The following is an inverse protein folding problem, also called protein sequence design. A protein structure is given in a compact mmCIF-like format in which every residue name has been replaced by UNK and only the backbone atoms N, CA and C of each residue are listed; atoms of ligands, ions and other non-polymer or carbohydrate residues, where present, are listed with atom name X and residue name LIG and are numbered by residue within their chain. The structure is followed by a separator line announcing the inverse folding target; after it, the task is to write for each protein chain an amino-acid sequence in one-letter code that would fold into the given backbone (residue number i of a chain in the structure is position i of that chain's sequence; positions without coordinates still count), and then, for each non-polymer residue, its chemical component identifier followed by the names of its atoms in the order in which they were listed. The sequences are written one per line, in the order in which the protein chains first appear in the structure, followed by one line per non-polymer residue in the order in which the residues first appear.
data_IF_815649643050
#
_entry.id   IF_815649643050
#
_cell.length_a   1.000
_cell.length_b   1.000
_cell.length_c   1.000
_cell.angle_alpha   90.00
_cell.angle_beta   90.00
_cell.angle_gamma   90.00
#
_symmetry.space_group_name_H-M   'P 1'
#
loop_
_entity.id
_entity.type
_entity.pdbx_description
1 polymer ?
#
# COMPACT_ATOMS: atom_id res chain seq x y z
N UNK A 1 -5.92 -30.74 -98.18
CA UNK A 1 -7.11 -30.55 -97.32
C UNK A 1 -7.85 -29.40 -97.63
N UNK A 2 -8.86 -28.51 -97.64
CA UNK A 2 -9.39 -27.27 -98.73
C UNK A 2 -9.42 -27.03 -97.43
N UNK A 3 -9.13 -25.25 -97.41
CA UNK A 3 -9.46 -24.09 -96.05
C UNK A 3 -10.37 -24.41 -95.43
N UNK A 4 -11.76 -24.67 -95.83
CA UNK A 4 -13.28 -24.85 -95.03
C UNK A 4 -13.23 -25.97 -94.04
N UNK A 5 -12.04 -26.90 -94.13
CA UNK A 5 -11.92 -28.18 -93.41
C UNK A 5 -11.26 -27.56 -92.31
N UNK A 6 -10.48 -27.06 -92.13
CA UNK A 6 -9.37 -26.34 -91.20
C UNK A 6 -9.48 -25.45 -90.27
N UNK A 7 -10.67 -24.48 -91.09
CA UNK A 7 -11.58 -23.67 -90.48
C UNK A 7 -12.57 -24.31 -89.09
N UNK A 8 -13.35 -25.26 -89.54
CA UNK A 8 -14.30 -25.78 -88.87
C UNK A 8 -13.72 -26.53 -87.61
N UNK A 9 -12.56 -27.01 -88.32
CA UNK A 9 -11.91 -27.72 -86.99
C UNK A 9 -11.39 -26.73 -85.83
N UNK A 10 -11.02 -25.72 -86.28
CA UNK A 10 -10.42 -24.50 -85.35
C UNK A 10 -11.62 -23.53 -84.71
N UNK A 11 -12.70 -23.38 -85.31
CA UNK A 11 -14.19 -23.50 -84.75
C UNK A 11 -14.54 -24.18 -83.63
N UNK A 12 -14.28 -25.33 -83.93
CA UNK A 12 -14.88 -26.79 -82.86
C UNK A 12 -13.89 -26.22 -81.77
N UNK A 13 -12.89 -26.43 -81.84
CA UNK A 13 -11.65 -26.30 -80.74
C UNK A 13 -11.87 -24.97 -79.53
N UNK A 14 -12.00 -24.04 -80.66
CA UNK A 14 -12.02 -22.56 -79.87
C UNK A 14 -13.81 -22.89 -79.14
N UNK A 15 -14.55 -23.43 -79.83
CA UNK A 15 -15.71 -23.57 -79.05
C UNK A 15 -15.35 -24.35 -78.10
N UNK A 16 -14.75 -25.77 -78.46
CA UNK A 16 -14.41 -26.85 -76.74
C UNK A 16 -13.75 -25.89 -75.73
N UNK A 17 -12.94 -25.00 -76.35
CA UNK A 17 -11.98 -24.39 -75.03
C UNK A 17 -12.83 -23.21 -74.57
N UNK A 18 -14.31 -22.71 -74.89
CA UNK A 18 -15.43 -21.39 -74.63
C UNK A 18 -15.89 -22.45 -73.96
N UNK A 19 -16.40 -23.68 -74.30
CA UNK A 19 -17.30 -24.63 -73.70
C UNK A 19 -16.51 -24.88 -71.70
N UNK A 20 -15.37 -25.27 -72.38
CA UNK A 20 -14.58 -25.73 -70.61
C UNK A 20 -13.90 -24.75 -70.18
N UNK A 21 -13.70 -23.32 -70.55
CA UNK A 21 -13.37 -22.51 -69.22
C UNK A 21 -15.00 -21.90 -69.03
N UNK A 22 -16.12 -21.43 -69.48
CA UNK A 22 -17.75 -21.28 -68.86
C UNK A 22 -17.66 -22.89 -67.92
N UNK A 23 -17.58 -24.15 -68.23
CA UNK A 23 -17.62 -25.18 -67.36
C UNK A 23 -16.69 -24.90 -65.68
N UNK A 24 -15.54 -24.20 -65.97
CA UNK A 24 -14.72 -24.35 -64.76
C UNK A 24 -14.91 -23.05 -64.23
N UNK A 25 -15.55 -21.56 -64.65
CA UNK A 25 -16.30 -20.80 -64.30
C UNK A 25 -17.53 -20.81 -63.45
N UNK A 26 -18.39 -22.00 -64.34
CA UNK A 26 -19.86 -22.22 -63.36
C UNK A 26 -19.44 -23.18 -62.02
N UNK A 27 -18.01 -24.45 -62.39
CA UNK A 27 -18.02 -24.66 -61.34
C UNK A 27 -17.38 -24.07 -60.34
N UNK A 28 -16.71 -23.08 -60.36
CA UNK A 28 -16.03 -21.91 -59.56
C UNK A 28 -17.24 -21.22 -59.02
N UNK A 29 -17.86 -20.87 -59.57
CA UNK A 29 -19.21 -20.16 -58.94
C UNK A 29 -19.43 -21.02 -57.57
N UNK A 30 -19.94 -22.72 -57.74
CA UNK A 30 -20.81 -23.29 -57.09
C UNK A 30 -19.62 -23.61 -56.06
N UNK A 31 -18.45 -23.71 -55.76
CA UNK A 31 -17.42 -24.18 -55.07
C UNK A 31 -17.15 -23.16 -54.39
N UNK A 32 -16.57 -22.05 -55.03
CA UNK A 32 -16.59 -20.92 -53.70
C UNK A 32 -18.26 -20.24 -53.29
N UNK A 33 -19.18 -20.85 -53.63
CA UNK A 33 -20.29 -20.34 -52.50
C UNK A 33 -19.93 -20.68 -51.10
N UNK A 34 -19.44 -21.87 -51.25
CA UNK A 34 -19.34 -22.93 -49.73
C UNK A 34 -17.86 -22.53 -49.76
N UNK A 35 -16.68 -21.97 -50.18
CA UNK A 35 -15.17 -21.98 -49.89
C UNK A 35 -15.09 -20.75 -50.00
N UNK A 36 -13.70 -20.59 -49.05
CA UNK A 36 -12.86 -19.26 -49.22
C UNK A 36 -12.31 -19.23 -50.71
N UNK A 37 -12.23 -17.87 -51.55
CA UNK A 37 -11.76 -17.47 -52.47
C UNK A 37 -9.86 -17.75 -52.57
N UNK A 38 -9.67 -18.26 -53.72
CA UNK A 38 -7.95 -18.46 -53.26
C UNK A 38 -7.23 -17.21 -53.21
N UNK A 39 -5.90 -17.10 -52.48
CA UNK A 39 -5.34 -16.33 -51.71
C UNK A 39 -6.04 -15.36 -50.77
N UNK A 40 -6.85 -15.87 -50.38
CA UNK A 40 -7.42 -14.75 -49.18
C UNK A 40 -7.11 -15.50 -47.71
N UNK A 41 -6.97 -14.39 -46.96
CA UNK A 41 -6.66 -14.67 -45.66
C UNK A 41 -7.68 -14.00 -44.55
N UNK A 42 -7.46 -14.37 -43.74
CA UNK A 42 -8.39 -13.64 -42.22
C UNK A 42 -7.24 -13.43 -41.37
N UNK A 43 -7.33 -12.14 -41.05
CA UNK A 43 -6.05 -12.13 -40.06
C UNK A 43 -5.05 -12.49 -40.32
N UNK A 44 -4.15 -12.73 -41.32
CA UNK A 44 -3.02 -13.43 -42.03
C UNK A 44 -3.08 -14.46 -41.60
N UNK A 45 -4.09 -15.27 -41.15
CA UNK A 45 -4.36 -16.18 -41.52
C UNK A 45 -4.80 -17.10 -42.80
N UNK A 46 -4.09 -17.92 -43.65
CA UNK A 46 -4.37 -18.08 -44.66
C UNK A 46 -5.73 -19.70 -44.37
N UNK A 47 -6.53 -18.54 -45.13
CA UNK A 47 -8.07 -19.53 -45.53
C UNK A 47 -8.17 -19.93 -47.02
N UNK A 48 -7.50 -20.03 -47.79
CA UNK A 48 -7.52 -20.14 -49.45
C UNK A 48 -7.89 -22.17 -49.95
N UNK A 49 -9.06 -21.61 -50.39
CA UNK A 49 -9.52 -22.95 -50.99
C UNK A 49 -10.72 -23.23 -49.68
N UNK A 50 -10.36 -23.11 -48.17
CA UNK A 50 -11.03 -23.92 -47.13
C UNK A 50 -12.55 -23.84 -47.11
N UNK A 51 -13.27 -24.76 -46.51
CA UNK A 51 -14.67 -24.62 -46.26
C UNK A 51 -14.97 -23.74 -44.88
N UNK A 52 -15.85 -23.48 -44.75
CA UNK A 52 -16.30 -22.87 -43.42
C UNK A 52 -15.61 -23.37 -41.65
N UNK A 53 -15.69 -25.01 -41.38
CA UNK A 53 -15.04 -25.60 -40.62
C UNK A 53 -13.70 -25.61 -40.57
N UNK A 54 -12.82 -26.32 -41.73
CA UNK A 54 -11.97 -25.82 -41.80
C UNK A 54 -11.30 -24.51 -41.17
N UNK A 55 -11.75 -23.39 -41.81
CA UNK A 55 -11.23 -21.85 -42.01
C UNK A 55 -11.83 -21.82 -40.49
N UNK A 56 -12.53 -21.57 -39.99
CA UNK A 56 -13.16 -21.47 -38.30
C UNK A 56 -11.51 -22.43 -37.52
N UNK A 57 -11.58 -23.78 -38.02
CA UNK A 57 -10.58 -24.44 -37.28
C UNK A 57 -9.23 -23.27 -37.25
N UNK A 58 -8.69 -22.94 -38.41
CA UNK A 58 -7.70 -22.37 -39.18
C UNK A 58 -7.44 -21.20 -38.04
N UNK A 59 -8.42 -20.21 -38.14
CA UNK A 59 -8.46 -19.56 -37.48
C UNK A 59 -8.78 -19.36 -35.84
N UNK A 60 -8.95 -20.83 -35.11
CA UNK A 60 -8.50 -20.80 -33.83
C UNK A 60 -7.22 -20.37 -32.93
N UNK A 61 -6.12 -20.24 -33.97
CA UNK A 61 -4.74 -20.00 -33.52
C UNK A 61 -5.10 -18.29 -33.73
N UNK A 62 -5.74 -17.62 -34.14
CA UNK A 62 -5.48 -15.99 -33.32
C UNK A 62 -5.69 -16.05 -32.06
N UNK A 63 -4.99 -15.34 -31.11
CA UNK A 63 -5.32 -15.18 -29.82
C UNK A 63 -4.72 -13.78 -29.67
N UNK A 64 -6.15 -13.30 -29.64
CA UNK A 64 -6.23 -11.61 -29.17
C UNK A 64 -5.66 -11.99 -27.42
N UNK A 65 -5.08 -10.48 -27.18
CA UNK A 65 -4.43 -10.33 -26.02
C UNK A 65 -4.95 -8.85 -25.22
N UNK A 66 -5.80 -9.18 -24.00
CA UNK A 66 -5.52 -7.74 -23.65
C UNK A 66 -4.10 -7.32 -22.86
N UNK A 67 -3.88 -6.44 -22.95
CA UNK A 67 -2.33 -5.96 -22.33
C UNK A 67 -3.01 -5.17 -20.91
N UNK A 68 -2.60 -5.26 -19.94
CA UNK A 68 -3.40 -4.27 -18.92
C UNK A 68 -1.95 -3.25 -18.45
N UNK A 69 -2.08 -1.87 -18.99
CA UNK A 69 -0.95 -1.01 -18.40
C UNK A 69 -1.10 -0.52 -16.83
N UNK A 70 -0.46 -0.84 -16.20
CA UNK A 70 -0.58 -0.25 -14.79
C UNK A 70 0.45 0.50 -14.15
N UNK A 71 0.88 1.47 -12.71
CA UNK A 71 1.57 2.07 -12.24
C UNK A 71 2.14 1.01 -11.59
N UNK A 72 4.03 1.52 -11.10
CA UNK A 72 4.06 0.94 -9.96
C UNK A 72 5.32 1.66 -9.62
N UNK A 73 4.63 1.73 -8.26
CA UNK A 73 5.18 2.57 -7.38
C UNK A 73 5.31 3.95 -7.03
N UNK A 74 6.00 4.46 -6.99
CA UNK A 74 5.87 6.36 -7.20
C UNK A 74 7.03 6.93 -8.30
N UNK A 75 7.25 5.94 -8.71
CA UNK A 75 8.77 5.92 -9.78
C UNK A 75 8.02 6.66 -11.33
N UNK A 76 6.31 6.41 -11.20
CA UNK A 76 5.71 6.35 -12.32
C UNK A 76 6.31 5.53 -13.76
N UNK A 77 6.87 4.48 -13.18
CA UNK A 77 6.96 3.54 -14.10
C UNK A 77 6.18 2.61 -14.65
N UNK A 78 5.45 2.49 -15.74
CA UNK A 78 4.67 1.53 -16.03
C UNK A 78 4.79 -0.06 -16.40
N UNK A 79 4.55 -1.05 -15.39
CA UNK A 79 4.07 -1.88 -15.78
C UNK A 79 2.85 -2.68 -16.79
N UNK A 80 3.36 -4.05 -17.35
CA UNK A 80 2.40 -4.05 -18.36
C UNK A 80 2.21 -5.69 -18.15
N UNK A 81 1.04 -6.12 -18.10
CA UNK A 81 0.60 -7.65 -18.07
C UNK A 81 -0.27 -8.05 -18.94
N UNK A 82 0.54 -8.83 -19.94
CA UNK A 82 -0.65 -9.41 -21.18
C UNK A 82 -1.31 -10.74 -20.76
N UNK A 83 -2.47 -11.02 -21.14
CA UNK A 83 -3.74 -12.05 -20.58
C UNK A 83 -3.91 -12.39 -22.03
N UNK A 84 -4.13 -13.69 -22.52
CA UNK A 84 -4.70 -13.92 -23.68
C UNK A 84 -6.23 -14.52 -23.26
N UNK A 85 -7.25 -14.00 -24.27
CA UNK A 85 -8.02 -14.30 -23.93
C UNK A 85 -8.48 -15.30 -23.64
N UNK A 86 -8.12 -16.38 -24.42
CA UNK A 86 -8.29 -17.76 -24.23
C UNK A 86 -7.85 -18.44 -22.49
N UNK A 87 -7.41 -17.76 -21.85
CA UNK A 87 -7.38 -17.75 -20.21
C UNK A 87 -8.59 -17.31 -19.53
N UNK A 88 -9.99 -15.91 -20.51
CA UNK A 88 -10.57 -15.38 -20.06
C UNK A 88 -12.00 -15.99 -19.84
N UNK A 89 -12.24 -17.12 -21.11
CA UNK A 89 -13.57 -17.44 -21.26
C UNK A 89 -13.03 -19.15 -21.14
N UNK A 90 -14.53 -19.73 -21.48
CA UNK A 90 -14.59 -21.16 -20.91
C UNK A 90 -15.36 -21.38 -22.69
N UNK A 91 -16.12 -21.11 -23.11
CA UNK A 91 -16.99 -20.97 -25.18
C UNK A 91 -16.63 -20.03 -26.06
N UNK A 92 -14.71 -20.03 -26.15
CA UNK A 92 -14.78 -19.09 -27.17
C UNK A 92 -14.91 -19.91 -28.28
N UNK A 93 -15.56 -19.48 -29.33
CA UNK A 93 -16.00 -19.81 -30.80
C UNK A 93 -15.47 -18.96 -31.81
N UNK A 94 -14.73 -19.33 -33.04
CA UNK A 94 -14.58 -18.33 -33.98
C UNK A 94 -15.64 -18.85 -35.31
N UNK A 95 -16.40 -17.98 -35.88
CA UNK A 95 -17.42 -17.70 -36.84
C UNK A 95 -16.70 -16.94 -37.83
N UNK A 96 -15.87 -17.59 -38.99
CA UNK A 96 -15.80 -16.76 -40.17
C UNK A 96 -16.81 -16.91 -41.39
N UNK A 97 -18.10 -17.08 -40.96
CA UNK A 97 -19.45 -17.17 -41.60
C UNK A 97 -19.68 -15.71 -42.56
N UNK A 98 -19.88 -14.67 -41.55
CA UNK A 98 -19.83 -13.65 -42.20
C UNK A 98 -18.31 -12.81 -43.67
N UNK A 99 -17.41 -13.50 -43.04
CA UNK A 99 -16.15 -13.22 -44.16
C UNK A 99 -16.24 -13.74 -45.24
N UNK A 100 -16.77 -15.63 -45.34
CA UNK A 100 -17.32 -16.31 -46.32
C UNK A 100 -18.84 -15.49 -46.85
N UNK A 101 -19.60 -14.83 -46.32
CA UNK A 101 -20.47 -14.40 -47.17
C UNK A 101 -20.54 -12.94 -47.62
N UNK A 102 -18.88 -12.34 -47.46
CA UNK A 102 -19.14 -10.60 -48.15
C UNK A 102 -17.69 -11.34 -49.39
N UNK A 103 -17.24 -12.37 -49.78
CA UNK A 103 -16.62 -12.45 -50.70
C UNK A 103 -17.81 -12.57 -52.01
N UNK A 104 -17.23 -11.99 -53.10
CA UNK A 104 -17.74 -11.69 -53.91
C UNK A 104 -17.39 -12.91 -55.25
N UNK A 105 -17.99 -14.14 -54.94
CA UNK A 105 -17.95 -15.26 -55.70
C UNK A 105 -17.95 -15.29 -57.75
N UNK A 106 -18.25 -14.11 -58.11
CA UNK A 106 -18.43 -13.82 -59.35
C UNK A 106 -17.09 -13.41 -59.93
N UNK A 107 -16.21 -12.99 -58.92
CA UNK A 107 -15.05 -12.60 -59.36
C UNK A 107 -13.98 -13.40 -58.78
N UNK A 108 -14.02 -14.91 -58.45
CA UNK A 108 -13.47 -15.89 -58.00
C UNK A 108 -11.69 -16.15 -58.62
N UNK A 109 -11.76 -16.36 -60.39
CA UNK A 109 -10.93 -16.35 -60.99
C UNK A 109 -9.90 -14.49 -60.84
N UNK A 110 -10.00 -13.48 -60.58
CA UNK A 110 -9.53 -12.37 -60.21
C UNK A 110 -8.91 -12.91 -58.92
N UNK A 111 -9.07 -13.28 -57.97
CA UNK A 111 -8.15 -13.81 -56.64
C UNK A 111 -7.40 -14.51 -56.83
N UNK A 112 -7.46 -15.37 -58.48
CA UNK A 112 -6.13 -16.01 -58.52
C UNK A 112 -4.50 -15.02 -58.21
N UNK A 113 -4.86 -13.79 -59.06
CA UNK A 113 -3.51 -12.80 -59.09
C UNK A 113 -3.49 -11.82 -57.94
N UNK A 114 -4.87 -11.61 -57.02
CA UNK A 114 -4.36 -10.69 -55.70
C UNK A 114 -5.02 -11.40 -54.49
N UNK A 115 -3.95 -10.98 -53.70
CA UNK A 115 -4.32 -11.27 -52.29
C UNK A 115 -4.97 -10.88 -51.60
N UNK A 116 -6.35 -11.01 -50.79
CA UNK A 116 -7.45 -9.97 -50.33
C UNK A 116 -7.29 -10.98 -48.78
N UNK A 117 -6.60 -10.30 -47.42
CA UNK A 117 -6.86 -10.21 -46.37
C UNK A 117 -8.42 -9.43 -45.69
N UNK A 118 -9.39 -10.77 -45.67
CA UNK A 118 -10.39 -10.54 -45.53
C UNK A 118 -10.79 -9.43 -43.90
N UNK A 119 -9.66 -9.41 -42.94
CA UNK A 119 -9.41 -8.31 -41.68
C UNK A 119 -11.00 -9.26 -40.61
N UNK A 120 -11.13 -8.74 -39.70
CA UNK A 120 -11.93 -8.71 -38.11
C UNK A 120 -12.51 -10.24 -38.28
N UNK A 121 -11.83 -10.94 -37.82
CA UNK A 121 -13.18 -12.40 -37.42
C UNK A 121 -13.54 -11.66 -36.31
N UNK A 122 -14.99 -12.86 -36.03
CA UNK A 122 -16.00 -12.49 -35.30
C UNK A 122 -15.76 -13.51 -34.06
N UNK A 123 -14.86 -13.06 -33.22
CA UNK A 123 -14.66 -13.96 -32.27
C UNK A 123 -16.68 -14.28 -31.26
N UNK A 124 -16.88 -14.93 -31.15
CA UNK A 124 -18.05 -15.46 -30.11
C UNK A 124 -17.70 -15.88 -29.03
N UNK A 125 -18.78 -15.38 -27.71
CA UNK A 125 -18.08 -15.80 -26.33
C UNK A 125 -18.44 -14.84 -25.05
N UNK A 126 -18.27 -15.46 -24.23
CA UNK A 126 -18.11 -14.99 -22.98
C UNK A 126 -17.55 -15.20 -21.86
N UNK A 127 -16.52 -13.76 -21.23
CA UNK A 127 -15.65 -14.09 -20.16
C UNK A 127 -16.29 -14.96 -18.98
N UNK A 128 -15.94 -15.76 -18.69
CA UNK A 128 -16.43 -16.16 -17.03
C UNK A 128 -15.71 -14.76 -16.08
N UNK A 129 -17.24 -14.36 -15.03
CA UNK A 129 -16.91 -13.74 -14.37
C UNK A 129 -16.04 -14.25 -13.22
N UNK A 130 -16.03 -15.70 -12.79
CA UNK A 130 -15.14 -16.06 -11.99
C UNK A 130 -13.58 -15.67 -12.44
N UNK A 131 -13.03 -16.43 -13.52
CA UNK A 131 -11.67 -16.23 -14.37
C UNK A 131 -11.01 -14.63 -14.11
N UNK A 132 -12.30 -13.61 -14.24
CA UNK A 132 -11.86 -12.14 -14.62
C UNK A 132 -11.50 -11.88 -12.67
N UNK A 133 -12.21 -12.48 -11.72
CA UNK A 133 -12.33 -11.83 -10.94
C UNK A 133 -10.87 -12.16 -10.16
N UNK A 134 -10.47 -13.70 -10.38
CA UNK A 134 -9.59 -14.32 -10.47
C UNK A 134 -7.92 -13.87 -10.98
N UNK A 135 -8.23 -13.14 -12.62
CA UNK A 135 -7.29 -12.59 -12.64
C UNK A 135 -7.10 -11.26 -12.34
N UNK A 136 -7.94 -10.36 -11.99
CA UNK A 136 -8.18 -8.82 -11.50
C UNK A 136 -7.62 -8.98 -10.21
N UNK A 137 -7.76 -9.93 -9.05
CA UNK A 137 -7.13 -10.33 -8.00
C UNK A 137 -5.33 -10.84 -8.08
N UNK A 138 -5.08 -10.86 -9.39
CA UNK A 138 -3.44 -10.86 -9.75
C UNK A 138 -3.11 -9.85 -10.37
N UNK A 139 -3.65 -8.73 -10.55
CA UNK A 139 -3.19 -7.39 -10.86
C UNK A 139 -2.21 -6.87 -9.86
N UNK A 140 -1.20 -6.20 -10.71
CA UNK A 140 0.10 -6.43 -9.71
C UNK A 140 -0.38 -4.49 -8.98
N UNK A 141 -1.37 -3.86 -9.41
CA UNK A 141 -1.85 -3.11 -8.62
C UNK A 141 -2.78 -2.77 -7.57
N UNK A 142 -3.36 -4.24 -7.77
CA UNK A 142 -4.17 -4.98 -6.35
C UNK A 142 -3.41 -5.69 -5.06
N UNK A 143 -1.87 -5.93 -5.45
CA UNK A 143 -0.90 -6.61 -4.54
C UNK A 143 -0.73 -5.82 -3.00
N UNK A 144 -1.04 -6.02 -2.11
CA UNK A 144 -1.04 -4.66 -1.02
C UNK A 144 0.11 -4.07 -0.59
N UNK A 145 1.10 -5.42 -0.75
CA UNK A 145 2.89 -4.83 -0.40
C UNK A 145 3.30 -4.11 -1.79
N UNK A 146 2.48 -3.84 -2.85
CA UNK A 146 3.16 -2.57 -4.27
C UNK A 146 1.84 -1.36 -3.99
N UNK A 147 0.85 -1.78 -3.00
CA UNK A 147 -0.43 -0.25 -2.90
C UNK A 147 0.85 0.81 -2.16
N UNK A 148 0.72 2.04 -3.04
CA UNK A 148 0.91 3.62 -2.66
C UNK A 148 -0.21 3.85 -2.54
N UNK A 149 -0.79 4.32 -1.13
CA UNK A 149 -1.85 5.28 -1.27
C UNK A 149 -1.68 6.66 -1.48
N UNK A 150 -2.75 7.61 -2.46
CA UNK A 150 -2.46 8.82 -2.54
C UNK A 150 -2.05 9.81 -1.37
N UNK A 151 -0.96 10.64 -1.32
CA UNK A 151 -0.83 11.59 0.21
C UNK A 151 -1.41 12.82 -0.52
N UNK A 152 -1.88 13.21 0.48
CA UNK A 152 -2.32 14.99 0.45
C UNK A 152 -1.16 15.75 0.72
N UNK A 153 -1.26 17.45 0.00
CA UNK A 153 -0.17 17.75 0.52
C UNK A 153 -0.61 18.73 1.45
N UNK A 154 0.39 18.51 2.55
CA UNK A 154 0.28 18.71 3.89
C UNK A 154 1.28 19.51 4.62
N UNK A 155 1.48 19.85 6.26
CA UNK A 155 2.62 20.87 6.67
C UNK A 155 3.09 19.30 7.62
N UNK A 156 4.19 19.39 7.78
CA UNK A 156 5.04 18.35 9.02
C UNK A 156 5.78 19.27 9.44
N UNK A 157 6.23 19.30 10.94
CA UNK A 157 7.36 19.93 11.51
C UNK A 157 8.53 18.81 11.66
N UNK A 158 9.66 19.30 10.90
CA UNK A 158 11.11 18.33 10.33
C UNK A 158 12.43 19.31 11.30
N UNK A 159 13.15 19.16 12.38
CA UNK A 159 13.88 19.54 12.77
C UNK A 159 13.50 21.48 13.20
N UNK A 160 12.05 21.38 13.60
CA UNK A 160 11.64 22.36 14.56
C UNK A 160 11.60 23.75 13.25
N UNK A 161 11.24 22.77 11.66
CA UNK A 161 10.94 23.72 11.00
C UNK A 161 9.29 23.28 10.69
N UNK A 162 8.81 24.22 9.80
CA UNK A 162 7.31 23.73 9.22
C UNK A 162 8.07 23.50 7.79
N UNK A 163 7.51 21.98 7.32
CA UNK A 163 7.60 21.45 5.76
C UNK A 163 6.57 21.39 5.28
N UNK A 164 6.72 21.99 3.60
CA UNK A 164 5.71 21.12 3.09
C UNK A 164 5.69 19.57 2.46
N UNK A 165 5.19 19.07 3.31
CA UNK A 165 4.49 17.60 2.03
C UNK A 165 3.96 17.77 0.84
N UNK A 166 4.99 17.66 0.04
CA UNK A 166 4.02 17.68 -1.67
C UNK A 166 3.27 16.00 -1.46
N UNK A 167 1.93 16.69 -1.86
CA UNK A 167 1.33 15.38 -2.88
C UNK A 167 1.76 14.72 -3.85
N UNK A 168 1.11 13.11 -3.52
CA UNK A 168 1.32 12.37 -4.79
C UNK A 168 0.32 11.63 -4.95
N UNK A 169 -0.03 11.42 -5.80
CA UNK A 169 -0.92 10.54 -6.36
C UNK A 169 -1.35 8.83 -6.19
N UNK A 170 -0.04 8.20 -5.99
CA UNK A 170 0.25 7.20 -5.99
C UNK A 170 0.35 6.35 -6.59
N UNK A 171 -0.44 4.80 -6.28
CA UNK A 171 -0.60 3.81 -6.92
C UNK A 171 -1.98 3.07 -6.73
N UNK A 172 -2.70 3.25 -6.20
CA UNK A 172 -4.02 3.08 -5.46
C UNK A 172 -4.97 3.19 -6.23
N UNK A 173 -6.10 1.50 -6.31
CA UNK A 173 -7.07 1.77 -7.64
C UNK A 173 -8.12 0.66 -6.41
N UNK A 174 -8.67 1.16 -6.49
CA UNK A 174 -10.00 0.01 -5.89
C UNK A 174 -10.63 -0.84 -6.87
N UNK A 175 -10.68 -2.35 -6.12
CA UNK A 175 -10.63 -3.29 -6.38
C UNK A 175 -11.80 -3.34 -7.33
N UNK A 176 -12.72 -3.24 -7.23
CA UNK A 176 -14.28 -2.86 -7.68
C UNK A 176 -14.29 -2.48 -9.37
N UNK A 177 -13.29 -1.06 -9.11
CA UNK A 177 -12.94 0.00 -9.92
C UNK A 177 -11.99 -0.70 -11.24
N UNK A 178 -11.43 -1.53 -10.66
CA UNK A 178 -10.05 -1.99 -11.91
C UNK A 178 -11.19 -3.98 -11.93
N UNK A 179 -12.05 -3.83 -11.56
CA UNK A 179 -12.94 -5.66 -12.24
C UNK A 179 -13.44 -4.76 -13.03
N UNK A 180 -14.07 -3.77 -12.87
CA UNK A 180 -15.45 -2.89 -13.53
C UNK A 180 -14.69 -2.46 -15.13
N UNK A 181 -13.42 -1.76 -15.21
CA UNK A 181 -13.03 -1.30 -15.82
C UNK A 181 -12.46 -2.73 -16.98
N UNK A 182 -12.23 -3.97 -16.60
CA UNK A 182 -11.95 -4.83 -17.02
C UNK A 182 -13.32 -5.47 -17.76
N UNK A 183 -14.14 -5.84 -17.18
CA UNK A 183 -15.54 -5.95 -17.92
C UNK A 183 -15.94 -5.05 -18.98
N UNK A 184 -15.64 -3.84 -18.91
CA UNK A 184 -16.32 -3.03 -20.06
C UNK A 184 -15.31 -3.12 -21.25
N UNK A 185 -13.94 -3.57 -20.81
CA UNK A 185 -12.95 -3.60 -22.15
C UNK A 185 -12.97 -5.50 -22.84
N UNK A 186 -13.45 -6.11 -22.16
CA UNK A 186 -13.37 -7.23 -22.34
C UNK A 186 -14.42 -8.04 -23.66
N UNK A 187 -15.97 -7.21 -23.94
CA UNK A 187 -16.85 -6.71 -24.55
C UNK A 187 -15.90 -6.48 -25.82
N UNK A 188 -14.86 -5.27 -25.93
CA UNK A 188 -14.24 -5.48 -27.54
C UNK A 188 -13.52 -6.09 -27.76
N UNK A 189 -13.44 -7.18 -27.18
CA UNK A 189 -12.31 -8.17 -27.86
C UNK A 189 -12.41 -9.12 -28.49
N UNK A 190 -14.09 -9.14 -28.09
CA UNK A 190 -14.85 -10.57 -28.60
C UNK A 190 -15.48 -9.85 -30.01
N UNK A 191 -15.64 -8.05 -30.02
CA UNK A 191 -15.81 -7.51 -31.21
C UNK A 191 -15.03 -7.08 -32.16
N UNK A 192 -13.90 -6.89 -31.95
CA UNK A 192 -12.53 -6.73 -33.06
C UNK A 192 -11.71 -7.60 -32.78
N UNK A 193 -11.52 -8.73 -32.42
CA UNK A 193 -10.74 -10.04 -32.56
C UNK A 193 -9.03 -9.69 -32.48
N UNK A 194 -9.11 -8.27 -32.19
CA UNK A 194 -7.83 -7.52 -32.20
C UNK A 194 -6.90 -7.55 -30.90
N UNK A 195 -5.96 -7.42 -30.12
CA UNK A 195 -5.54 -7.53 -28.92
C UNK A 195 -5.69 -5.88 -28.85
N UNK A 196 -5.82 -5.61 -27.42
CA UNK A 196 -6.27 -3.98 -27.10
C UNK A 196 -5.63 -3.74 -25.04
N UNK A 197 -5.37 -2.57 -24.97
CA UNK A 197 -4.94 -2.41 -24.40
C UNK A 197 -5.65 -1.52 -23.43
N UNK A 198 -5.78 -2.08 -21.97
CA UNK A 198 -6.06 -1.43 -20.93
C UNK A 198 -5.19 -0.83 -19.92
N UNK A 199 -6.08 0.33 -20.28
CA UNK A 199 -4.71 1.41 -19.32
C UNK A 199 -6.00 1.82 -18.22
N UNK A 200 -5.11 1.15 -16.81
CA UNK A 200 -5.81 1.51 -15.28
C UNK A 200 -5.54 3.05 -14.73
N UNK A 201 -4.27 3.47 -15.62
CA UNK A 201 -3.53 4.49 -14.84
C UNK A 201 -4.29 5.77 -14.60
N UNK A 202 -5.43 5.60 -15.19
CA UNK A 202 -6.27 6.97 -15.05
C UNK A 202 -7.55 6.66 -14.32
N UNK A 203 -7.06 5.93 -13.86
CA UNK A 203 -8.69 5.09 -12.83
C UNK A 203 -7.63 5.09 -11.17
N UNK A 204 -6.81 5.25 -11.41
CA UNK A 204 -5.86 5.60 -10.11
C UNK A 204 -6.58 6.34 -9.20
N UNK A 205 -6.77 6.84 -7.94
CA UNK A 205 -6.94 7.60 -6.71
C UNK A 205 -5.91 8.83 -6.77
N UNK A 206 -6.33 9.85 -6.63
CA UNK A 206 -5.55 11.40 -6.73
C UNK A 206 -5.19 11.94 -5.51
N UNK A 207 -4.37 12.44 -5.14
CA UNK A 207 -4.58 13.35 -3.95
C UNK A 207 -5.54 14.45 -4.50
N UNK A 208 -6.20 14.23 -3.17
CA UNK A 208 -7.41 14.97 -2.96
C UNK A 208 -7.18 16.84 -2.25
N UNK A 209 -6.09 17.12 -2.04
CA UNK A 209 -5.08 18.24 -1.82
C UNK A 209 -3.85 18.32 -2.48
N UNK A 210 -3.80 19.14 -3.62
CA UNK A 210 -2.68 19.35 -4.09
C UNK A 210 -1.45 20.75 -3.65
N UNK A 211 -0.49 20.47 -4.26
CA UNK A 211 0.79 21.64 -3.66
C UNK A 211 0.09 22.95 -4.06
N UNK A 212 -0.49 23.66 -4.42
CA UNK A 212 -1.08 24.86 -4.25
C UNK A 212 -2.40 24.79 -4.08
N UNK A 213 -3.12 23.79 -3.02
CA UNK A 213 -4.57 24.04 -3.04
C UNK A 213 -4.94 25.16 -2.22
N UNK A 214 -5.66 26.20 -1.81
CA UNK A 214 -5.60 27.52 -1.26
C UNK A 214 -5.82 27.50 0.19
N UNK A 215 -6.82 25.96 0.75
CA UNK A 215 -6.61 25.55 1.63
C UNK A 215 -5.24 25.58 2.59
N UNK A 216 -3.99 25.20 1.93
CA UNK A 216 -3.03 24.87 2.46
C UNK A 216 -2.29 26.60 3.58
N UNK A 217 -2.67 27.58 2.56
CA UNK A 217 -2.08 28.55 3.46
C UNK A 217 -2.72 29.06 4.58
N UNK A 218 -4.22 28.87 4.88
CA UNK A 218 -5.02 29.13 6.00
C UNK A 218 -4.47 27.76 6.75
N UNK A 219 -4.32 26.76 6.81
CA UNK A 219 -3.74 25.49 8.14
C UNK A 219 -2.19 26.06 8.03
N UNK A 220 -1.26 26.51 6.92
CA UNK A 220 -0.20 27.09 7.50
C UNK A 220 0.26 28.03 8.48
N UNK A 221 -0.58 28.95 8.61
CA UNK A 221 -1.19 30.38 9.77
C UNK A 221 -1.41 29.74 10.37
N UNK A 222 -2.29 28.96 10.92
CA UNK A 222 -3.34 28.18 11.80
C UNK A 222 -1.57 27.57 12.77
N UNK A 223 -0.67 26.57 11.94
CA UNK A 223 0.24 25.84 12.48
C UNK A 223 1.75 26.76 13.13
N UNK A 224 1.66 27.89 12.35
CA UNK A 224 2.47 28.80 12.47
C UNK A 224 2.13 29.92 13.66
N UNK A 225 0.86 29.85 14.10
CA UNK A 225 0.59 30.35 15.46
C UNK A 225 0.75 29.50 16.34
N UNK A 226 0.22 28.25 16.32
CA UNK A 226 0.21 27.21 17.16
C UNK A 226 1.59 26.77 17.84
N UNK A 227 2.26 26.95 17.11
CA UNK A 227 3.64 26.14 17.58
C UNK A 227 4.96 27.44 17.96
N UNK A 228 3.86 28.71 17.67
CA UNK A 228 5.07 30.23 18.16
C UNK A 228 4.76 31.10 18.95
N UNK A 229 3.25 30.54 19.75
CA UNK A 229 2.74 31.03 20.61
C UNK A 229 3.61 30.76 21.59
N UNK A 230 3.44 32.05 23.13
CA UNK A 230 3.82 31.95 24.21
C UNK A 230 3.42 30.95 25.58
N UNK A 231 3.76 30.00 26.08
CA UNK A 231 3.34 29.33 27.17
C UNK A 231 4.13 29.54 27.89
N UNK A 232 3.81 30.10 29.26
CA UNK A 232 4.43 30.50 30.35
C UNK A 232 3.71 29.73 31.67
N UNK A 233 4.56 28.66 32.31
CA UNK A 233 3.88 28.28 33.25
C UNK A 233 5.03 28.85 35.03
N UNK A 234 4.12 29.00 35.69
CA UNK A 234 4.44 29.98 36.47
C UNK A 234 4.51 28.67 37.93
N UNK A 235 5.59 28.38 38.51
CA UNK A 235 5.88 27.71 39.40
C UNK A 235 6.91 27.85 40.58
N UNK A 236 6.56 27.75 41.78
CA UNK A 236 7.38 28.12 42.86
C UNK A 236 8.38 29.66 42.60
N UNK A 237 7.23 30.81 42.28
CA UNK A 237 7.82 32.30 42.02
C UNK A 237 8.58 31.99 40.75
N UNK A 238 8.68 31.01 40.42
CA UNK A 238 9.47 31.18 38.33
C UNK A 238 8.51 30.90 37.76
N UNK A 239 8.85 31.69 36.09
CA UNK A 239 8.92 31.87 35.02
C UNK A 239 9.31 31.24 33.97
N UNK A 240 8.14 29.58 33.69
CA UNK A 240 8.59 28.21 32.79
C UNK A 240 8.56 28.87 31.63
N UNK A 241 9.16 29.45 30.67
CA UNK A 241 8.19 29.37 28.90
C UNK A 241 8.14 27.93 28.29
N UNK A 242 7.19 27.09 27.91
CA UNK A 242 7.53 26.34 27.60
C UNK A 242 8.50 26.53 25.50
N UNK A 243 9.49 25.51 25.60
CA UNK A 243 10.45 25.93 24.28
C UNK A 243 9.25 25.85 23.05
N UNK A 244 9.05 26.11 21.54
CA UNK A 244 8.91 25.45 20.80
C UNK A 244 8.88 24.22 20.45
N UNK A 245 10.16 23.48 20.39
CA UNK A 245 10.58 21.96 20.38
C UNK A 245 9.51 21.25 21.14
N UNK A 246 9.19 22.19 22.59
CA UNK A 246 8.35 20.85 23.49
C UNK A 246 6.91 21.40 22.69
N UNK A 247 6.56 22.76 22.47
CA UNK A 247 5.32 22.89 22.17
C UNK A 247 4.92 21.79 20.62
N UNK A 248 5.69 21.61 19.46
CA UNK A 248 5.92 20.76 18.69
C UNK A 248 5.80 19.64 18.92
N UNK A 249 6.47 18.88 20.12
CA UNK A 249 6.28 17.55 20.47
C UNK A 249 4.91 16.94 20.68
N UNK A 250 3.93 18.36 21.34
CA UNK A 250 2.52 17.64 21.56
C UNK A 250 1.65 17.23 20.64
N UNK A 251 2.16 17.49 19.28
CA UNK A 251 1.36 17.01 18.26
C UNK A 251 1.60 16.18 17.65
N UNK A 252 0.74 15.37 16.66
CA UNK A 252 0.95 14.86 15.47
C UNK A 252 0.42 15.58 14.40
N UNK A 253 1.48 15.70 13.25
CA UNK A 253 1.00 16.41 12.38
C UNK A 253 0.77 15.50 11.23
N UNK A 254 -0.38 15.03 10.21
CA UNK A 254 -0.20 14.14 9.39
C UNK A 254 -1.13 14.96 8.34
N UNK A 255 -1.85 14.56 7.07
CA UNK A 255 -2.58 14.96 6.27
C UNK A 255 -3.75 16.12 6.60
N UNK A 256 -3.78 15.79 7.87
CA UNK A 256 -5.55 16.54 8.33
C UNK A 256 -4.53 17.54 9.43
N UNK A 257 -5.49 18.29 10.41
CA UNK A 257 -5.23 19.54 10.76
C UNK A 257 -4.57 19.25 12.40
N UNK A 258 -3.46 19.65 13.32
CA UNK A 258 -2.18 18.61 14.21
C UNK A 258 -3.44 18.36 15.27
N UNK A 259 -2.82 16.93 15.73
CA UNK A 259 -3.60 16.49 16.85
C UNK A 259 -2.69 16.68 17.99
N UNK A 260 -3.72 17.35 19.07
CA UNK A 260 -2.47 16.96 20.22
C UNK A 260 -2.52 15.46 20.71
N UNK A 261 -1.23 14.78 21.28
CA UNK A 261 -0.90 13.64 21.63
C UNK A 261 -1.04 13.64 22.74
N UNK A 262 -1.61 12.65 23.43
CA UNK A 262 -2.07 12.48 24.83
C UNK A 262 -0.74 11.81 25.47
N UNK A 263 -0.20 10.75 24.83
CA UNK A 263 0.98 10.63 25.57
C UNK A 263 2.21 10.91 25.53
N UNK A 264 2.22 12.09 24.80
CA UNK A 264 3.58 12.97 24.46
C UNK A 264 3.08 14.10 25.21
N UNK A 265 1.79 14.19 25.56
CA UNK A 265 1.64 15.84 26.74
C UNK A 265 1.89 14.98 28.33
N UNK A 266 2.03 13.51 28.38
CA UNK A 266 2.08 12.77 29.59
C UNK A 266 3.87 12.54 29.35
N UNK A 267 4.25 12.60 28.64
CA UNK A 267 5.83 12.74 28.71
C UNK A 267 6.45 14.07 28.89
N UNK A 268 5.97 14.81 27.93
CA UNK A 268 5.96 16.67 28.60
C UNK A 268 6.15 16.42 30.16
N UNK A 269 4.56 16.43 30.74
CA UNK A 269 4.50 16.62 32.02
C UNK A 269 5.56 16.33 33.13
N UNK A 270 5.96 15.00 32.95
CA UNK A 270 6.78 13.70 33.07
C UNK A 270 8.51 14.57 33.69
N UNK A 271 8.82 15.07 31.87
CA UNK A 271 9.76 15.43 31.92
C UNK A 271 9.65 17.02 32.78
N UNK A 272 9.26 17.78 32.80
CA UNK A 272 8.44 19.34 33.74
C UNK A 272 8.21 19.25 35.08
N UNK A 273 8.19 18.27 35.58
CA UNK A 273 7.74 17.87 36.76
C UNK A 273 9.34 17.26 37.58
N UNK A 274 10.47 16.45 36.34
CA UNK A 274 11.70 16.19 36.70
C UNK A 274 12.73 17.30 36.93
N UNK A 275 12.41 18.22 36.47
CA UNK A 275 13.14 19.25 36.23
C UNK A 275 12.73 20.47 37.20
N UNK A 276 12.04 20.52 37.72
CA UNK A 276 10.93 21.79 38.34
C UNK A 276 10.53 21.16 39.73
N UNK A 277 10.73 19.90 40.07
CA UNK A 277 9.75 19.48 41.30
C UNK A 277 11.04 19.93 42.81
N UNK A 278 10.16 20.18 43.60
CA UNK A 278 10.86 21.13 44.80
C UNK A 278 11.36 20.24 45.86
N UNK A 279 12.37 19.95 46.32
CA UNK A 279 12.64 19.32 47.81
C UNK A 279 11.61 18.74 48.29
N UNK A 280 10.21 19.63 49.11
CA UNK A 280 9.56 19.08 49.65
C UNK A 280 8.19 19.50 49.01
N UNK A 281 8.02 19.22 47.69
CA UNK A 281 7.06 19.42 47.22
C UNK A 281 7.40 19.04 45.50
N UNK A 282 5.86 18.62 44.80
CA UNK A 282 6.28 18.15 43.89
C UNK A 282 5.20 18.52 42.73
N UNK A 283 5.06 18.34 41.53
CA UNK A 283 4.28 19.35 40.48
C UNK A 283 3.37 18.06 40.64
N UNK A 284 1.96 18.77 40.53
CA UNK A 284 0.89 18.45 40.39
C UNK A 284 0.30 18.21 39.05
N UNK A 285 0.93 17.33 38.54
CA UNK A 285 0.80 16.83 37.03
C UNK A 285 -0.17 16.85 36.56
N UNK A 286 -1.92 16.22 37.21
CA UNK A 286 -3.02 16.07 36.58
C UNK A 286 -3.93 17.34 36.41
N UNK A 287 -3.35 18.33 37.87
CA UNK A 287 -4.27 19.50 37.72
C UNK A 287 -3.52 20.80 36.34
N UNK A 288 -1.86 20.14 35.96
CA UNK A 288 -1.21 21.27 34.87
C UNK A 288 -1.99 20.39 33.62
N UNK A 289 -1.79 18.70 33.44
CA UNK A 289 -2.81 18.26 31.94
C UNK A 289 -3.80 19.09 31.86
N UNK A 290 -4.88 18.53 32.90
CA UNK A 290 -6.12 19.97 32.57
C UNK A 290 -6.52 21.03 31.97
N UNK A 291 -5.47 21.65 32.60
CA UNK A 291 -5.05 23.21 32.12
C UNK A 291 -4.43 23.29 31.00
N UNK A 292 -3.22 22.48 30.94
CA UNK A 292 -2.68 22.43 29.53
C UNK A 292 -4.08 21.79 27.89
N UNK A 293 -4.22 20.94 28.08
CA UNK A 293 -5.23 20.48 27.84
C UNK A 293 -6.70 21.62 27.17
N UNK A 294 -6.81 22.45 27.79
CA UNK A 294 -8.18 23.34 27.82
C UNK A 294 -7.35 24.76 26.77
N UNK A 295 -6.18 24.98 26.77
CA UNK A 295 -5.42 25.86 26.39
C UNK A 295 -4.69 25.47 24.85
N UNK A 296 -3.98 24.48 25.19
CA UNK A 296 -3.15 23.82 23.81
C UNK A 296 -3.88 23.63 22.47
N UNK A 297 -5.65 23.64 22.03
CA UNK A 297 -5.89 23.94 20.88
C UNK A 297 -6.20 25.26 20.47
N UNK A 298 -5.88 26.24 21.15
CA UNK A 298 -5.87 27.26 20.82
C UNK A 298 -4.47 28.13 20.57
N UNK A 299 -4.87 28.84 19.78
CA UNK A 299 -3.33 29.62 18.97
C UNK A 299 -3.07 30.76 20.04
N UNK A 300 -3.82 31.28 21.04
CA UNK A 300 -2.79 32.51 21.73
C UNK A 300 -2.36 32.32 22.82
N UNK A 301 -1.14 33.32 23.57
CA UNK A 301 0.01 33.21 24.11
C UNK A 301 -1.32 33.10 25.63
N UNK A 302 -0.65 32.29 26.41
CA UNK A 302 -1.23 32.00 27.65
C UNK A 302 -0.24 31.68 28.81
N UNK A 303 -0.47 32.30 30.11
CA UNK A 303 0.45 32.07 31.32
C UNK A 303 -0.71 31.19 32.23
N UNK A 304 -0.25 30.19 32.63
CA UNK A 304 -0.67 29.07 33.95
C UNK A 304 0.14 29.03 35.05
N UNK A 305 -0.96 29.09 36.10
CA UNK A 305 -0.81 28.94 37.36
C UNK A 305 -0.35 27.25 37.41
N UNK A 306 0.88 26.71 38.02
CA UNK A 306 1.34 25.65 38.28
C UNK A 306 1.39 24.94 39.88
N UNK A 307 0.34 24.40 39.83
CA UNK A 307 -0.22 23.54 41.99
C UNK A 307 1.00 22.77 41.74
N UNK A 308 1.24 22.48 43.02
CA UNK A 308 1.96 21.98 43.97
C UNK A 308 1.28 20.99 45.00
N UNK A 309 2.02 19.78 45.02
CA UNK A 309 1.83 19.08 45.86
C UNK A 309 3.02 18.47 47.41
N UNK A 310 2.76 18.88 48.16
CA UNK A 310 3.40 18.96 49.95
C UNK A 310 3.94 16.97 49.49
N UNK A 311 5.13 17.01 49.86
CA UNK A 311 5.76 15.53 50.47
C UNK A 311 6.52 15.17 48.81
N UNK A 312 6.67 13.81 48.49
CA UNK A 312 7.00 13.53 47.64
C UNK A 312 6.09 11.91 47.37
N UNK A 313 5.89 11.78 45.84
CA UNK A 313 4.92 11.20 45.22
C UNK A 313 5.32 9.38 45.34
N UNK A 314 4.24 8.68 45.56
CA UNK A 314 4.74 7.35 46.10
C UNK A 314 4.83 6.66 44.89
N UNK A 315 5.56 5.94 44.12
CA UNK A 315 6.35 5.85 43.01
C UNK A 315 6.31 3.44 42.56
N UNK A 316 5.32 3.66 41.55
CA UNK A 316 5.05 2.10 41.37
C UNK A 316 4.96 2.35 39.64
N UNK A 317 5.50 0.70 39.64
CA UNK A 317 5.64 0.12 38.05
C UNK A 317 4.92 -1.21 37.99
N UNK A 318 4.24 -0.69 37.14
CA UNK A 318 3.36 -2.13 36.39
C UNK A 318 3.66 -2.48 35.55
N UNK A 319 4.80 -3.53 34.75
CA UNK A 319 4.80 -4.20 33.63
C UNK A 319 3.50 -5.62 33.67
N UNK A 320 2.73 -5.61 32.39
CA UNK A 320 1.42 -5.86 31.78
C UNK A 320 2.45 -6.89 30.64
N UNK A 321 2.80 -8.29 31.08
CA UNK A 321 3.18 -9.13 29.85
C UNK A 321 2.31 -9.33 28.69
N UNK A 322 0.92 -9.91 29.51
CA UNK A 322 0.14 -10.04 28.02
C UNK A 322 -0.26 -9.16 26.91
N UNK A 323 0.03 -7.86 27.72
CA UNK A 323 -0.51 -5.91 26.64
C UNK A 323 0.95 -5.74 26.13
N UNK A 324 2.04 -6.17 26.22
CA UNK A 324 3.42 -5.50 26.40
C UNK A 324 3.87 -4.09 26.63
N UNK A 325 3.31 -4.13 27.50
CA UNK A 325 3.33 -2.59 27.98
C UNK A 325 3.41 -2.43 29.56
N UNK A 326 4.60 -1.68 29.61
CA UNK A 326 5.06 -0.67 31.45
C UNK A 326 3.62 0.74 31.31
N UNK A 327 3.59 0.46 32.81
CA UNK A 327 3.05 1.72 33.60
C UNK A 327 3.61 2.20 34.48
N UNK A 328 4.00 3.50 34.46
CA UNK A 328 4.06 4.24 36.04
C UNK A 328 3.41 5.09 36.15
N UNK A 329 3.36 4.90 37.48
CA UNK A 329 2.20 5.45 38.27
C UNK A 329 3.23 6.41 39.30
N UNK A 330 2.12 7.69 39.76
CA UNK A 330 2.72 8.48 40.79
C UNK A 330 1.49 8.73 41.82
N UNK A 331 1.17 8.45 43.00
CA UNK A 331 0.34 8.54 43.75
C UNK A 331 -1.14 8.24 43.09
N UNK A 332 -1.02 7.12 42.53
CA UNK A 332 -1.94 5.96 41.77
C UNK A 332 -2.19 6.67 40.03
N UNK A 333 -1.92 7.93 39.85
CA UNK A 333 -1.65 8.62 38.86
C UNK A 333 -1.12 8.26 37.87
N UNK A 334 -1.33 7.87 36.49
CA UNK A 334 -1.13 7.00 35.42
C UNK A 334 0.21 8.26 35.05
N UNK A 335 1.35 8.07 34.96
CA UNK A 335 2.10 9.38 34.55
C UNK A 335 3.51 8.69 33.20
N UNK A 336 3.26 7.56 33.04
CA UNK A 336 4.15 7.10 31.94
C UNK A 336 3.43 5.66 31.52
N UNK A 337 3.60 5.75 30.01
CA UNK A 337 2.96 4.57 29.44
C UNK A 337 3.92 4.30 29.09
N UNK A 338 4.84 2.95 28.72
CA UNK A 338 5.63 2.49 27.45
C UNK A 338 5.24 0.69 26.67
N UNK A 339 5.08 1.15 25.30
CA UNK A 339 5.00 0.00 25.02
C UNK A 339 6.55 -1.13 25.18
N UNK A 340 7.06 -2.34 25.43
CA UNK A 340 7.76 -2.93 25.82
C UNK A 340 8.02 -4.12 24.88
N UNK A 341 9.31 -4.81 25.39
CA UNK A 341 9.67 -5.92 24.87
C UNK A 341 9.87 -6.88 26.32
N UNK A 342 9.17 -8.24 26.68
CA UNK A 342 9.43 -9.06 27.25
C UNK A 342 10.34 -10.11 27.07
N UNK A 343 10.45 -11.11 28.05
CA UNK A 343 10.81 -12.68 27.70
C UNK A 343 9.84 -13.38 27.61
N UNK A 344 10.09 -14.39 26.55
CA UNK A 344 9.06 -15.01 26.85
C UNK A 344 9.78 -17.00 26.44
N UNK A 345 9.14 -17.46 27.91
CA UNK A 345 9.53 -18.88 28.15
C UNK A 345 9.76 -19.97 26.89
N UNK A 346 8.88 -19.61 25.95
CA UNK A 346 9.17 -20.95 24.50
C UNK A 346 10.08 -20.86 23.78
N UNK A 347 11.24 -19.58 23.94
CA UNK A 347 12.18 -19.03 23.26
C UNK A 347 13.24 -18.77 23.49
N UNK A 348 12.92 -18.07 25.25
CA UNK A 348 14.49 -17.21 25.97
C UNK A 348 14.07 -17.35 26.97
N UNK A 349 14.38 -16.68 28.01
CA UNK A 349 14.30 -16.71 29.56
C UNK A 349 13.23 -15.76 30.04
N UNK A 350 12.42 -16.47 30.71
CA UNK A 350 11.06 -15.73 30.61
C UNK A 350 11.14 -14.16 31.94
N UNK A 351 10.57 -13.20 31.68
CA UNK A 351 10.29 -12.03 32.67
C UNK A 351 9.93 -12.92 33.63
N UNK A 352 10.51 -12.30 34.99
CA UNK A 352 10.30 -12.70 36.45
C UNK A 352 8.70 -12.60 36.82
N UNK A 353 7.15 -13.03 36.84
CA UNK A 353 6.20 -12.57 37.39
C UNK A 353 6.68 -12.38 39.13
N UNK A 354 5.81 -11.25 39.46
CA UNK A 354 6.14 -10.78 40.82
C UNK A 354 5.78 -9.26 41.49
N UNK A 355 6.13 -9.05 42.62
CA UNK A 355 6.46 -8.02 43.20
C UNK A 355 8.17 -7.87 43.22
N UNK A 356 8.69 -6.91 42.98
CA UNK A 356 10.17 -6.56 42.82
C UNK A 356 10.08 -5.00 43.13
N UNK A 357 11.27 -4.23 43.68
CA UNK A 357 12.00 -2.95 43.89
C UNK A 357 12.92 -2.82 43.27
N UNK A 358 13.16 -1.72 42.83
CA UNK A 358 14.15 -1.10 42.46
C UNK A 358 15.18 -1.05 43.13
N UNK A 359 16.62 -2.20 42.73
CA UNK A 359 17.38 -2.55 43.88
C UNK A 359 19.06 -1.41 43.25
N UNK A 360 18.93 -1.44 41.84
CA UNK A 360 19.88 -1.02 41.18
C UNK A 360 19.73 0.08 39.66
N UNK A 361 20.15 1.32 39.92
CA UNK A 361 19.96 2.36 38.41
C UNK A 361 21.49 2.15 38.48
N UNK A 362 21.86 2.02 36.85
CA UNK A 362 23.10 2.24 36.39
C UNK A 362 23.05 3.49 34.78
N UNK A 363 23.74 4.32 35.01
CA UNK A 363 23.78 4.86 33.46
C UNK A 363 24.73 4.08 32.89
N UNK A 364 25.34 3.96 31.65
CA UNK A 364 26.14 4.00 30.52
C UNK A 364 26.64 2.76 30.68
N UNK A 365 26.11 1.31 30.82
CA UNK A 365 26.48 0.10 31.30
C UNK A 365 26.31 -0.69 30.16
N UNK A 366 26.94 -2.05 30.51
CA UNK A 366 27.08 -3.72 29.19
C UNK A 366 26.44 -4.05 29.62
N UNK A 367 25.41 -4.41 29.03
CA UNK A 367 24.52 -6.43 29.23
C UNK A 367 25.68 -7.04 28.73
N UNK A 368 26.06 -8.05 29.37
CA UNK A 368 26.53 -9.98 29.07
C UNK A 368 25.88 -10.82 29.24
N UNK A 369 25.62 -11.19 28.00
CA UNK A 369 25.01 -12.57 28.61
C UNK A 369 25.91 -13.72 27.89
N UNK A 370 25.71 -15.05 27.67
CA UNK A 370 26.33 -15.57 27.10
C UNK A 370 27.04 -15.42 25.88
N UNK A 371 26.39 -14.79 24.52
CA UNK A 371 26.95 -15.07 23.57
C UNK A 371 26.51 -13.40 22.85
N UNK A 372 26.37 -12.62 24.13
CA UNK A 372 26.30 -10.80 23.51
C UNK A 372 27.09 -10.03 24.52
N UNK A 373 27.28 -8.90 24.38
CA UNK A 373 27.34 -7.90 24.80
C UNK A 373 26.77 -6.51 24.19
N UNK A 374 25.80 -6.24 24.88
CA UNK A 374 24.90 -5.07 24.17
C UNK A 374 24.98 -3.63 25.47
N UNK A 375 25.36 -2.39 24.83
CA UNK A 375 25.40 -1.23 25.74
C UNK A 375 23.96 -0.84 25.76
N UNK A 376 23.25 -0.22 26.99
CA UNK A 376 22.42 0.24 26.85
C UNK A 376 23.07 1.62 27.83
N UNK A 377 22.03 2.91 27.94
CA UNK A 377 22.54 4.18 28.62
C UNK A 377 21.58 3.83 29.90
N UNK A 378 20.52 3.20 29.74
CA UNK A 378 19.91 3.37 31.33
C UNK A 378 19.50 1.71 31.73
N UNK A 379 20.00 1.58 33.21
CA UNK A 379 19.82 0.11 33.66
C UNK A 379 19.14 0.34 34.79
N UNK A 380 17.70 -0.40 34.95
CA UNK A 380 16.83 -0.35 36.66
C UNK A 380 16.96 -1.98 36.96
N UNK A 381 17.77 -2.24 37.97
CA UNK A 381 17.54 -3.85 37.80
C UNK A 381 16.47 -3.61 39.04
N UNK A 382 15.66 -4.89 38.59
CA UNK A 382 14.36 -4.89 39.81
C UNK A 382 14.82 -6.12 40.43
N UNK A 383 15.55 -7.28 39.75
CA UNK A 383 15.88 -8.69 40.46
C UNK A 383 16.53 -8.25 41.81
N UNK A 384 16.94 -9.48 43.06
CA UNK A 384 17.22 -9.49 44.28
C UNK A 384 18.82 -8.73 44.12
N UNK A 385 19.38 -9.14 43.44
CA UNK A 385 20.56 -8.59 42.82
C UNK A 385 20.81 -7.24 42.00
N UNK A 386 20.00 -7.06 41.46
CA UNK A 386 19.43 -5.44 40.66
C UNK A 386 20.65 -5.97 39.42
N UNK A 387 21.00 -7.23 38.86
CA UNK A 387 22.09 -7.48 38.04
C UNK A 387 21.49 -8.47 37.26
N UNK A 388 20.45 -9.31 37.40
CA UNK A 388 20.17 -10.10 36.17
C UNK A 388 19.07 -9.70 35.51
N UNK A 389 18.15 -8.94 35.95
CA UNK A 389 16.79 -8.64 35.41
C UNK A 389 16.46 -7.47 35.58
N UNK A 390 15.95 -6.68 34.70
CA UNK A 390 16.07 -5.17 34.66
C UNK A 390 15.10 -4.33 33.77
N UNK A 391 14.46 -3.36 33.31
CA UNK A 391 14.26 -2.58 32.70
C UNK A 391 15.52 -1.69 31.93
N UNK A 392 15.43 -1.31 30.23
CA UNK A 392 16.99 -1.15 30.38
C UNK A 392 16.18 -0.17 28.67
N UNK A 393 16.81 0.45 27.91
CA UNK A 393 16.92 0.38 26.77
C UNK A 393 17.01 -0.20 25.74
N UNK A 394 16.58 -0.82 24.64
CA UNK A 394 16.93 -1.37 23.46
C UNK A 394 17.20 -0.72 22.44
N UNK A 395 18.37 -0.40 22.04
CA UNK A 395 18.28 0.39 20.75
C UNK A 395 18.50 -0.19 19.74
N UNK A 396 18.67 -1.57 19.77
CA UNK A 396 19.12 -2.40 18.24
C UNK A 396 17.69 -2.32 18.16
N UNK A 397 16.53 -2.33 18.63
CA UNK A 397 15.19 -2.53 18.13
C UNK A 397 14.36 -0.72 17.37
N UNK A 398 13.65 -1.46 16.37
CA UNK A 398 12.98 -0.04 15.99
C UNK A 398 11.90 -0.48 15.69
N UNK A 399 10.99 -1.26 16.89
CA UNK A 399 9.90 -1.60 17.56
C UNK A 399 9.40 -2.10 18.91
N UNK A 400 8.48 -1.61 19.50
CA UNK A 400 8.32 -2.04 20.78
C UNK A 400 6.90 -2.47 20.81
N UNK A 401 6.57 -3.36 21.45
CA UNK A 401 4.90 -3.73 22.33
C UNK A 401 4.45 -4.76 20.99
N UNK A 402 3.06 -5.15 21.02
CA UNK A 402 2.53 -6.30 20.17
C UNK A 402 2.43 -7.57 20.45
N UNK A 403 2.68 -8.18 19.32
CA UNK A 403 3.10 -9.24 19.39
C UNK A 403 4.73 -9.66 19.17
N UNK A 404 5.40 -8.37 18.82
CA UNK A 404 7.25 -8.74 18.83
C UNK A 404 7.60 -9.72 19.69
N UNK A 405 7.18 -10.07 21.07
CA UNK A 405 7.66 -10.86 22.21
C UNK A 405 7.13 -12.42 21.71
N UNK A 406 6.28 -12.48 21.62
CA UNK A 406 6.13 -13.84 20.37
C UNK A 406 7.05 -14.62 19.33
N UNK A 407 7.90 -13.78 18.69
CA UNK A 407 8.86 -14.35 17.83
C UNK A 407 10.19 -13.54 17.92
N UNK A 408 10.56 -12.56 18.41
CA UNK A 408 11.96 -12.00 19.11
C UNK A 408 11.92 -10.93 20.20
N UNK A 409 11.28 -12.21 21.30
CA UNK A 409 11.32 -11.76 22.69
C UNK A 409 13.03 -11.46 23.34
N UNK A 410 13.16 -10.38 24.26
CA UNK A 410 13.74 -10.23 25.26
C UNK A 410 14.21 -11.48 25.52
N UNK A 411 15.35 -11.53 26.28
CA UNK A 411 16.14 -12.91 27.13
C UNK A 411 15.70 -12.38 29.20
N UNK A 412 14.20 -12.21 29.32
CA UNK A 412 14.45 -12.19 30.43
C UNK A 412 13.96 -10.41 30.83
N UNK A 413 14.71 -9.53 30.76
CA UNK A 413 14.83 -8.10 30.84
C UNK A 413 13.20 -7.71 29.81
N UNK A 414 13.18 -6.39 30.29
CA UNK A 414 12.17 -5.64 29.94
C UNK A 414 12.29 -4.25 28.77
N UNK A 415 12.57 -4.60 27.72
CA UNK A 415 13.17 -3.63 26.92
C UNK A 415 12.08 -2.25 26.92
N UNK A 416 12.76 -1.45 26.73
CA UNK A 416 11.85 0.18 26.35
C UNK A 416 12.36 0.37 25.29
N UNK A 417 11.91 1.77 24.88
CA UNK A 417 12.22 2.95 24.29
C UNK A 417 13.24 3.74 25.36
N UNK A 418 14.27 4.46 24.53
CA UNK A 418 14.87 4.64 25.08
C UNK A 418 14.60 6.49 25.92
N UNK A 419 13.97 6.64 24.90
CA UNK A 419 12.97 8.09 25.55
C UNK A 419 12.34 7.72 26.91
N UNK A 420 11.37 7.04 26.74
CA UNK A 420 10.98 5.89 27.83
C UNK A 420 11.51 5.89 29.29
N UNK A 421 12.46 4.39 28.77
CA UNK A 421 13.40 4.65 30.35
C UNK A 421 14.38 5.51 30.67
N UNK A 422 14.61 6.49 29.53
CA UNK A 422 15.04 7.69 30.29
C UNK A 422 14.42 8.41 31.13
N UNK A 423 13.23 8.90 30.95
CA UNK A 423 12.20 9.66 31.48
C UNK A 423 11.80 8.49 33.16
N UNK A 424 11.86 7.44 33.13
CA UNK A 424 11.88 6.95 33.85
C UNK A 424 12.82 6.15 34.88
N UNK A 425 13.66 6.26 33.98
CA UNK A 425 15.24 6.20 34.75
C UNK A 425 15.27 7.20 36.31
N UNK A 426 15.17 8.80 35.77
CA UNK A 426 15.51 9.92 36.18
C UNK A 426 14.45 9.96 37.30
N UNK A 427 12.88 9.53 37.41
CA UNK A 427 11.84 9.44 38.28
C UNK A 427 11.84 8.11 39.53
N UNK A 428 12.47 6.95 39.02
CA UNK A 428 12.54 6.46 40.15
C UNK A 428 13.79 5.92 41.02
N UNK A 429 13.32 5.63 42.28
CA UNK A 429 14.73 5.87 42.99
C UNK A 429 14.66 4.15 43.98
N UNK A 430 15.78 3.98 44.36
CA UNK A 430 16.05 2.51 45.15
C UNK A 430 14.42 2.66 45.93
N UNK A 431 14.07 0.96 45.53
CA UNK A 431 12.82 0.76 46.88
C UNK A 431 11.88 0.76 46.39
N UNK A 432 11.56 1.88 45.11
CA UNK A 432 10.49 2.02 44.28
C UNK A 432 9.87 0.59 43.98
N UNK A 433 8.68 0.48 44.31
CA UNK A 433 7.46 -1.27 43.75
C UNK A 433 7.53 -1.25 41.96
N UNK A 434 8.09 -2.59 41.94
CA UNK A 434 7.98 -3.07 40.29
C UNK A 434 7.02 -4.27 40.46
N UNK A 435 6.14 -4.17 39.48
CA UNK A 435 4.91 -5.19 39.62
C UNK A 435 5.00 -5.84 38.18
N UNK A 436 5.31 -7.63 37.78
CA UNK A 436 5.58 -7.92 36.64
C UNK A 436 3.95 -8.68 37.20
N UNK A 437 2.96 -9.02 35.73
CA UNK A 437 2.09 -9.92 36.06
C UNK A 437 1.31 -9.90 34.30
N UNK A 438 0.52 -10.70 34.03
CA UNK A 438 -0.22 -10.85 32.95
C UNK A 438 -1.08 -9.65 31.93
#
# INVERSE_FOLDING_TARGET
MPKSVKNQKRAIIILCAILMLMSAYLFGLVFFSAHFLPRTAIDGIDVSLMDLDKANEAIKDIRPQITIIQKTGNSGSLYKQTIALKDLGSDITYDASANLKSQNTLLWFASLFDQKDLGQNRIKGTASAEKIKELAEDLYCLKEEKIIKPVNAHYEIKDGDLVLIRSSDGSYIDKDTAIRAFYDHIDQLFIKADSLDLDLTGLYEKASIGDNDPSLDGKKAYIEKLINRKIELNVYDEKVEMSKEDICSLYDFTDSDPILNEDHLDDYLLKFAIENDGSSSFIDKQDLKEKLMKILPETTDESIEVNTIPGQPVRRVEVKINQQTLYYYEDDILTLKSPIVSGNKDLTDETPHGKFEVRRKVEDTKLRGRDYIEHVDYWVGFDETGGMYGLHDAQWRDEFGGDIWLYDPSRGCVNMPLNKIGLLFERLRLGDEISVMD
#
